data_IF_602250030829
#
_entry.id   IF_602250030829
#
_cell.length_a   1.000
_cell.length_b   1.000
_cell.length_c   1.000
_cell.angle_alpha   90.00
_cell.angle_beta   90.00
_cell.angle_gamma   90.00
#
_symmetry.space_group_name_H-M   'P 1'
#
loop_
_entity.id
_entity.type
_entity.pdbx_description
1 polymer ?
#
# COMPACT_ATOMS: atom_id res chain seq x y z
N UNK A 1 -20.52 -19.38 -31.50
CA UNK A 1 -19.62 -19.02 -30.71
C UNK A 1 -18.75 -19.98 -29.77
N UNK A 2 -17.62 -19.90 -30.07
CA UNK A 2 -16.51 -20.79 -29.65
C UNK A 2 -16.42 -20.06 -27.58
N UNK A 3 -16.65 -21.00 -27.28
CA UNK A 3 -17.20 -20.80 -25.88
C UNK A 3 -15.90 -21.45 -25.18
N UNK A 4 -15.03 -20.82 -23.57
CA UNK A 4 -13.88 -21.42 -23.09
C UNK A 4 -14.25 -23.13 -22.16
N UNK A 5 -15.35 -23.38 -22.69
CA UNK A 5 -16.09 -24.38 -22.31
C UNK A 5 -14.92 -26.17 -22.48
N UNK A 6 -14.59 -25.99 -23.41
CA UNK A 6 -13.63 -26.95 -24.04
C UNK A 6 -11.77 -26.72 -23.24
N UNK A 7 -12.15 -25.61 -23.59
CA UNK A 7 -10.56 -25.11 -22.42
C UNK A 7 -10.15 -26.63 -21.75
N UNK A 8 -8.79 -26.99 -21.59
CA UNK A 8 -8.22 -27.68 -21.44
C UNK A 8 -6.74 -27.44 -21.35
N UNK A 9 -6.44 -27.79 -19.91
CA UNK A 9 -5.17 -27.57 -19.58
C UNK A 9 -4.27 -28.32 -18.50
N UNK A 10 -2.94 -28.03 -18.39
CA UNK A 10 -2.05 -28.89 -17.19
C UNK A 10 -2.41 -27.93 -15.75
N UNK A 11 -2.49 -28.30 -14.37
CA UNK A 11 -2.26 -27.87 -12.68
C UNK A 11 -0.89 -26.96 -12.85
N UNK A 12 -1.26 -25.90 -13.16
CA UNK A 12 -0.22 -25.28 -13.02
C UNK A 12 0.51 -24.72 -11.28
N UNK A 13 1.89 -25.18 -11.37
CA UNK A 13 2.81 -25.38 -10.07
C UNK A 13 2.75 -23.93 -9.43
N UNK A 14 2.14 -23.89 -8.17
CA UNK A 14 2.56 -22.74 -7.67
C UNK A 14 4.19 -22.48 -7.46
N UNK A 15 4.24 -20.75 -8.08
CA UNK A 15 5.44 -20.60 -7.33
C UNK A 15 6.14 -20.26 -6.55
N UNK A 16 6.92 -20.29 -5.53
CA UNK A 16 7.30 -20.26 -4.24
C UNK A 16 7.79 -18.68 -3.99
N UNK A 17 6.80 -18.03 -2.88
CA UNK A 17 6.99 -16.52 -2.96
C UNK A 17 8.02 -16.29 -1.74
N UNK A 18 9.28 -15.61 -1.85
CA UNK A 18 10.01 -15.60 -0.42
C UNK A 18 9.34 -14.94 -0.07
N UNK A 19 9.50 -15.18 1.69
CA UNK A 19 8.73 -13.95 2.59
C UNK A 19 9.54 -12.64 2.67
N UNK A 20 8.72 -11.84 2.77
CA UNK A 20 8.91 -9.96 2.64
C UNK A 20 9.56 -10.42 4.12
N UNK A 21 10.75 -9.80 4.83
CA UNK A 21 11.19 -9.62 6.15
C UNK A 21 11.66 -7.86 6.38
N UNK A 22 12.05 -7.69 7.30
CA UNK A 22 12.61 -5.88 7.63
C UNK A 22 12.86 -6.28 9.25
N UNK A 23 14.05 -5.93 9.76
CA UNK A 23 14.64 -6.24 11.24
C UNK A 23 13.98 -5.00 12.02
N UNK A 24 13.00 -4.50 11.41
CA UNK A 24 11.87 -3.38 12.43
C UNK A 24 12.93 -2.04 12.57
N UNK A 25 13.97 -2.12 12.06
CA UNK A 25 14.86 -0.58 12.09
C UNK A 25 14.39 0.22 11.16
N UNK A 26 13.62 1.72 12.12
CA UNK A 26 13.70 2.73 11.31
C UNK A 26 14.61 2.99 10.46
N UNK A 27 14.43 3.40 9.14
CA UNK A 27 15.69 4.00 8.14
C UNK A 27 14.94 5.57 7.72
N UNK A 28 15.55 6.24 7.36
CA UNK A 28 15.51 7.59 6.82
C UNK A 28 15.84 8.10 5.80
N UNK A 29 15.50 7.97 3.98
CA UNK A 29 16.65 7.93 3.10
C UNK A 29 15.86 9.06 2.37
N UNK A 30 16.56 10.14 2.49
CA UNK A 30 16.76 11.66 1.62
C UNK A 30 17.14 11.57 0.02
N UNK A 31 16.64 11.83 -0.74
CA UNK A 31 16.69 12.00 -2.24
C UNK A 31 16.90 13.46 -2.63
N UNK A 32 17.55 13.58 -2.64
CA UNK A 32 17.84 15.17 -3.31
C UNK A 32 17.00 15.38 -5.30
N UNK A 33 16.40 16.06 -5.28
CA UNK A 33 15.49 15.98 -6.56
C UNK A 33 15.36 17.55 -7.09
N UNK A 34 16.38 18.10 -7.94
CA UNK A 34 16.57 19.41 -8.04
C UNK A 34 15.19 19.90 -9.07
N UNK A 35 14.37 20.66 -8.97
CA UNK A 35 13.21 20.97 -9.93
C UNK A 35 11.93 20.29 -9.71
N UNK A 36 11.93 19.75 -8.72
CA UNK A 36 10.86 19.23 -7.50
C UNK A 36 9.82 20.56 -7.11
N UNK A 37 8.69 20.14 -7.90
CA UNK A 37 7.18 21.49 -7.34
C UNK A 37 7.00 21.27 -6.11
N UNK A 38 7.49 19.85 -5.10
CA UNK A 38 7.00 19.76 -3.88
C UNK A 38 8.06 18.59 -3.13
N UNK A 39 8.19 18.98 -2.00
CA UNK A 39 8.23 17.65 -0.84
C UNK A 39 7.53 16.72 -0.62
N UNK A 40 8.27 15.23 -1.21
CA UNK A 40 6.75 14.25 -1.00
C UNK A 40 7.77 13.57 0.69
N UNK A 41 6.90 12.93 1.25
CA UNK A 41 7.39 12.76 2.24
C UNK A 41 6.57 10.97 2.48
N UNK A 42 7.30 9.83 2.38
CA UNK A 42 6.91 8.57 2.02
C UNK A 42 6.77 7.88 3.26
N UNK A 43 6.01 7.23 4.11
CA UNK A 43 6.14 5.82 5.25
C UNK A 43 5.83 5.43 5.43
N UNK A 44 6.54 3.84 5.41
CA UNK A 44 5.99 2.74 5.30
C UNK A 44 6.35 1.84 5.97
N UNK A 45 5.52 0.57 5.82
CA UNK A 45 6.61 -0.78 7.09
C UNK A 45 5.94 -1.66 6.52
N UNK A 46 6.74 -2.94 6.50
CA UNK A 46 6.05 -4.60 6.12
C UNK A 46 4.84 -4.66 6.44
N UNK A 47 3.43 -4.58 6.34
CA UNK A 47 2.62 -5.13 6.54
C UNK A 47 1.66 -6.56 6.53
N UNK A 48 0.62 -7.23 6.74
CA UNK A 48 -0.04 -8.65 6.72
C UNK A 48 0.34 -8.95 5.49
N UNK A 49 0.58 -9.90 4.85
CA UNK A 49 -0.03 -11.14 3.46
C UNK A 49 -1.18 -10.93 3.46
N UNK A 50 -1.89 -10.68 1.94
CA UNK A 50 -3.33 -10.53 2.10
C UNK A 50 -3.97 -11.78 1.90
N UNK A 51 -3.09 -13.34 2.11
CA UNK A 51 -3.86 -14.52 2.84
C UNK A 51 -3.70 -14.58 4.75
N UNK A 52 -3.26 -13.79 4.84
CA UNK A 52 -3.43 -13.91 6.62
C UNK A 52 -4.91 -13.30 7.21
N UNK A 53 -5.06 -13.40 8.10
CA UNK A 53 -6.50 -13.15 8.79
C UNK A 53 -6.73 -11.61 9.05
N UNK A 54 -6.05 -11.29 9.32
CA UNK A 54 -6.00 -9.75 9.68
C UNK A 54 -5.87 -8.74 8.58
N UNK A 55 -5.30 -9.01 7.36
CA UNK A 55 -5.89 -8.49 6.12
C UNK A 55 -7.19 -7.63 5.54
N UNK A 56 -7.79 -8.21 5.92
CA UNK A 56 -9.41 -7.06 6.10
C UNK A 56 -9.56 -6.09 7.20
N UNK A 57 -8.81 -6.10 8.21
CA UNK A 57 -9.03 -5.24 9.45
C UNK A 57 -8.03 -4.21 8.64
N UNK A 58 -6.93 -4.76 8.38
CA UNK A 58 -5.53 -3.80 7.61
C UNK A 58 -6.29 -3.09 6.79
N UNK A 59 -6.97 -3.35 5.70
CA UNK A 59 -7.52 -2.78 4.30
C UNK A 59 -8.59 -1.64 5.21
N UNK A 60 -9.37 -1.79 6.03
CA UNK A 60 -10.24 -0.70 6.51
C UNK A 60 -9.87 0.24 7.38
N UNK A 61 -8.47 0.07 8.22
CA UNK A 61 -7.98 1.10 8.78
C UNK A 61 -7.30 1.59 7.85
N UNK A 62 -6.49 1.36 6.74
CA UNK A 62 -5.75 1.96 5.69
C UNK A 62 -6.61 3.20 4.93
N UNK A 63 -7.75 2.21 5.06
CA UNK A 63 -9.31 3.32 4.19
C UNK A 63 -9.69 4.35 5.38
N UNK A 64 -9.40 3.97 6.59
CA UNK A 64 -10.30 5.24 7.30
C UNK A 64 -8.86 6.14 7.61
N UNK A 65 -7.76 5.96 7.51
CA UNK A 65 -6.30 6.39 7.71
C UNK A 65 -6.10 7.46 6.49
N UNK A 66 -6.21 7.28 5.55
CA UNK A 66 -5.76 8.08 4.54
C UNK A 66 -6.57 7.67 2.74
N UNK A 67 -7.51 6.46 2.56
CA UNK A 67 -7.35 5.92 1.63
C UNK A 67 -9.14 6.87 1.20
N UNK A 68 -9.61 8.24 1.45
CA UNK A 68 -10.78 8.75 1.26
C UNK A 68 -10.00 10.23 1.19
N UNK A 69 -11.11 11.36 0.78
CA UNK A 69 -10.98 12.92 0.92
C UNK A 69 -11.71 13.04 2.48
N UNK A 70 -12.04 11.79 2.97
CA UNK A 70 -12.51 12.39 4.29
C UNK A 70 -11.68 11.24 5.31
N UNK A 71 -10.37 11.05 5.50
CA UNK A 71 -9.53 10.11 5.62
C UNK A 71 -8.89 10.72 6.84
N UNK A 72 -8.61 10.43 7.99
CA UNK A 72 -7.58 11.36 8.88
C UNK A 72 -6.90 11.84 8.62
N UNK A 73 -5.68 11.61 7.83
CA UNK A 73 -4.89 12.08 7.00
C UNK A 73 -5.41 13.68 6.63
N UNK A 74 -6.42 13.35 5.72
CA UNK A 74 -6.65 14.41 5.10
C UNK A 74 -7.34 15.61 5.54
N UNK A 75 -8.08 15.24 6.75
CA UNK A 75 -8.84 16.24 7.33
C UNK A 75 -7.71 17.02 8.74
N UNK A 76 -6.64 16.16 9.07
CA UNK A 76 -6.13 16.76 10.03
C UNK A 76 -4.76 17.50 9.58
N UNK A 77 -3.83 16.94 8.61
CA UNK A 77 -2.82 17.68 7.47
C UNK A 77 -3.76 18.69 6.68
N UNK A 78 -4.25 18.18 5.98
CA UNK A 78 -4.59 19.17 4.88
C UNK A 78 -5.84 20.10 5.27
N UNK A 79 -6.77 20.22 6.06
CA UNK A 79 -7.47 20.71 6.50
C UNK A 79 -7.49 21.61 7.74
N UNK A 80 -7.42 20.59 8.44
CA UNK A 80 -7.41 21.41 9.35
C UNK A 80 -5.71 22.34 9.89
N UNK A 81 -4.21 21.38 9.35
CA UNK A 81 -2.91 22.19 9.64
C UNK A 81 -2.52 22.98 8.76
N UNK A 82 -3.25 22.47 7.41
CA UNK A 82 -2.38 23.08 6.19
C UNK A 82 -1.35 23.02 5.73
N UNK A 83 -0.89 21.69 6.29
CA UNK A 83 0.54 20.96 5.76
C UNK A 83 0.78 20.47 4.48
N UNK A 84 -0.12 19.94 4.23
CA UNK A 84 -0.32 18.99 2.88
C UNK A 84 -1.02 19.32 1.83
N UNK A 85 -0.68 19.57 0.71
CA UNK A 85 -1.59 19.59 -0.43
C UNK A 85 -2.43 18.19 -0.77
N UNK A 86 -2.07 17.10 0.24
CA UNK A 86 -2.95 15.53 -0.21
C UNK A 86 -0.97 15.00 -0.96
#
# INVERSE_FOLDING_TARGET
>A
AETLGDWSGNTAQARPVPPITADDTGRVVIVDRPGAVQTQLLIGRIGADRHERVWPAQVLGTYCLGGTLTSRLDRVLREEKGYTYG
#
